data_IF_383593998831
#
_entry.id   IF_383593998831
#
_cell.length_a   1.000
_cell.length_b   1.000
_cell.length_c   1.000
_cell.angle_alpha   90.00
_cell.angle_beta   90.00
_cell.angle_gamma   90.00
#
_symmetry.space_group_name_H-M   'P 1'
#
loop_
_entity.id
_entity.type
_entity.pdbx_description
1 polymer ?
#
# COMPACT_ATOMS: atom_id res chain seq x y z
N UNK A 1 50.88 37.99 19.77
CA UNK A 1 52.34 36.85 19.33
C UNK A 1 51.67 36.18 18.51
N UNK A 2 52.52 37.01 17.30
CA UNK A 2 51.70 36.11 15.73
C UNK A 2 53.09 34.69 15.79
N UNK A 3 52.35 33.65 15.15
CA UNK A 3 53.39 32.94 14.72
C UNK A 3 52.99 32.33 13.47
N UNK A 4 53.06 32.88 12.37
CA UNK A 4 53.16 32.36 10.57
C UNK A 4 53.54 31.09 10.90
N UNK A 5 52.89 30.32 10.41
CA UNK A 5 53.01 30.17 8.49
C UNK A 5 53.98 28.95 8.05
N UNK A 6 53.11 28.12 7.59
CA UNK A 6 53.98 27.28 6.89
C UNK A 6 53.28 26.61 5.84
N UNK A 7 53.84 27.61 4.72
CA UNK A 7 52.76 26.69 3.34
C UNK A 7 53.85 25.60 2.59
N UNK A 8 53.24 24.53 2.43
CA UNK A 8 53.69 23.47 1.47
C UNK A 8 52.37 22.98 0.30
N UNK A 9 52.52 23.58 -0.64
CA UNK A 9 52.01 23.32 -1.83
C UNK A 9 52.83 21.80 -2.41
N UNK A 10 51.60 21.47 -2.62
CA UNK A 10 51.93 20.12 -3.79
C UNK A 10 50.60 19.09 -4.27
N UNK A 11 49.78 19.86 -5.61
CA UNK A 11 50.40 20.17 -6.77
C UNK A 11 50.55 18.67 -7.50
N UNK A 12 49.13 17.87 -7.69
CA UNK A 12 48.63 16.45 -8.70
C UNK A 12 47.23 17.36 -9.23
N UNK A 13 47.62 17.41 -10.43
CA UNK A 13 46.70 17.77 -11.31
C UNK A 13 47.06 16.30 -12.52
N UNK A 14 45.94 15.85 -12.63
CA UNK A 14 45.95 15.00 -14.03
C UNK A 14 44.49 14.87 -14.45
N UNK A 15 44.41 15.87 -15.50
CA UNK A 15 42.77 16.11 -16.30
C UNK A 15 42.92 14.65 -17.12
N UNK A 16 41.51 14.95 -17.04
CA UNK A 16 40.74 13.98 -18.68
C UNK A 16 41.67 12.33 -19.32
N UNK A 17 41.49 11.02 -19.23
CA UNK A 17 40.97 10.19 -19.70
C UNK A 17 39.44 9.47 -20.27
N UNK A 18 38.56 9.80 -21.06
CA UNK A 18 38.22 8.71 -21.69
C UNK A 18 36.40 8.89 -20.83
N UNK A 19 35.58 9.70 -21.57
CA UNK A 19 34.53 9.94 -22.30
C UNK A 19 34.44 9.32 -23.24
N UNK A 20 34.50 8.22 -24.08
CA UNK A 20 34.26 7.94 -25.94
C UNK A 20 34.34 6.48 -25.67
N UNK A 21 32.83 6.17 -25.56
CA UNK A 21 32.09 5.28 -26.66
C UNK A 21 30.64 5.09 -26.27
N UNK A 22 30.11 5.96 -26.67
CA UNK A 22 29.00 6.18 -27.10
C UNK A 22 28.91 6.37 -28.83
N UNK A 23 29.26 5.06 -29.82
CA UNK A 23 28.96 5.04 -30.79
C UNK A 23 28.54 4.11 -31.90
N UNK A 24 27.56 3.98 -32.70
CA UNK A 24 27.32 2.63 -33.61
C UNK A 24 26.37 1.64 -33.05
N UNK A 25 25.74 1.24 -32.99
CA UNK A 25 24.44 0.14 -32.78
C UNK A 25 24.11 0.45 -33.72
N UNK A 26 23.76 0.33 -34.82
CA UNK A 26 23.19 0.12 -36.54
C UNK A 26 21.73 -0.27 -36.09
N UNK A 27 20.29 0.87 -35.85
CA UNK A 27 19.31 0.77 -35.90
C UNK A 27 19.19 0.40 -37.73
N UNK A 28 18.85 -0.98 -37.91
CA UNK A 28 18.32 -1.40 -38.82
C UNK A 28 16.75 -0.73 -39.10
N UNK A 29 16.47 -0.46 -39.68
CA UNK A 29 15.34 -0.06 -39.95
C UNK A 29 14.51 -1.24 -40.52
N UNK A 30 13.52 -2.05 -39.79
CA UNK A 30 12.46 -3.03 -40.40
C UNK A 30 11.11 -2.50 -40.06
N UNK A 31 11.27 -1.71 -41.43
CA UNK A 31 9.61 -1.12 -41.19
C UNK A 31 8.95 -2.02 -40.91
N UNK A 32 7.61 -2.20 -39.82
CA UNK A 32 6.92 -2.57 -39.42
C UNK A 32 5.56 -1.25 -39.10
N UNK A 33 5.13 -0.62 -39.94
CA UNK A 33 4.01 0.32 -39.81
C UNK A 33 2.87 -0.22 -38.96
N UNK A 34 3.02 -0.08 -38.06
CA UNK A 34 1.54 -0.21 -37.15
C UNK A 34 0.49 0.56 -36.49
N UNK A 35 -0.12 0.69 -37.40
CA UNK A 35 -0.83 2.26 -37.21
C UNK A 35 -1.74 1.89 -35.84
N UNK A 36 -1.05 2.60 -34.34
CA UNK A 36 -1.82 1.96 -33.39
C UNK A 36 -1.83 3.42 -32.60
N UNK A 37 -1.31 4.69 -33.74
CA UNK A 37 -1.12 5.63 -31.90
C UNK A 37 -2.51 6.61 -32.68
N UNK A 38 -2.98 6.74 -33.12
CA UNK A 38 -4.36 7.88 -33.45
C UNK A 38 -6.00 7.60 -32.73
N UNK A 39 -5.77 6.49 -32.48
CA UNK A 39 -7.15 6.41 -31.82
C UNK A 39 -7.32 6.15 -30.00
N UNK A 40 -6.48 6.53 -29.30
CA UNK A 40 -6.43 7.17 -27.98
C UNK A 40 -6.07 8.27 -27.36
N UNK A 41 -5.67 9.31 -28.17
CA UNK A 41 -5.84 10.19 -27.82
C UNK A 41 -7.48 11.08 -28.15
N UNK A 42 -7.87 11.16 -29.06
CA UNK A 42 -9.66 11.74 -29.93
C UNK A 42 -10.50 11.01 -28.62
N UNK A 43 -10.21 9.19 -27.88
CA UNK A 43 -11.27 9.53 -26.27
C UNK A 43 -11.12 9.89 -25.28
N UNK A 44 -10.00 10.90 -24.60
CA UNK A 44 -9.79 11.36 -23.99
C UNK A 44 -10.60 12.58 -23.49
N UNK A 45 -11.35 12.63 -24.69
CA UNK A 45 -11.63 14.35 -24.42
C UNK A 45 -13.26 13.88 -24.23
N UNK A 46 -14.24 13.09 -24.60
CA UNK A 46 -15.98 12.71 -24.69
C UNK A 46 -16.53 12.25 -23.60
N UNK A 47 -16.02 11.74 -22.59
CA UNK A 47 -16.94 11.35 -21.57
C UNK A 47 -15.80 11.35 -20.32
N UNK A 48 -16.53 12.03 -19.26
CA UNK A 48 -16.26 11.57 -17.87
C UNK A 48 -16.04 13.49 -16.82
N UNK A 49 -15.77 14.25 -17.65
CA UNK A 49 -15.54 15.60 -17.05
C UNK A 49 -16.77 16.06 -17.57
N UNK A 50 -18.25 15.86 -16.86
CA UNK A 50 -19.37 16.91 -17.19
C UNK A 50 -19.38 17.84 -16.10
N UNK A 51 -18.89 19.37 -17.40
CA UNK A 51 -18.79 20.71 -16.90
C UNK A 51 -19.51 21.04 -15.19
N UNK A 52 -19.49 20.50 -14.29
CA UNK A 52 -19.95 20.65 -13.31
C UNK A 52 -18.42 21.06 -12.52
N UNK A 53 -18.29 22.32 -13.37
CA UNK A 53 -16.94 23.00 -13.00
C UNK A 53 -17.17 24.26 -12.48
N UNK A 54 -17.77 23.87 -11.59
CA UNK A 54 -16.94 25.01 -9.99
C UNK A 54 -15.81 25.49 -10.14
N UNK A 55 -15.23 25.86 -10.86
CA UNK A 55 -14.20 27.34 -10.70
C UNK A 55 -13.73 27.28 -9.21
N UNK A 56 -13.16 26.91 -8.76
CA UNK A 56 -12.43 27.42 -7.64
C UNK A 56 -12.99 28.89 -7.02
N UNK A 57 -13.86 28.93 -5.77
CA UNK A 57 -14.19 30.66 -5.47
C UNK A 57 -13.35 31.18 -4.36
N UNK A 58 -13.04 32.09 -4.79
CA UNK A 58 -12.04 32.68 -3.55
C UNK A 58 -13.16 33.89 -3.33
N UNK A 59 -13.06 34.27 -1.58
CA UNK A 59 -13.69 35.55 -0.98
C UNK A 59 -12.44 36.63 -1.63
N UNK A 60 -13.06 38.14 -0.96
CA UNK A 60 -12.34 39.15 -1.34
C UNK A 60 -10.98 39.52 -0.58
N UNK A 61 -10.29 38.38 0.12
CA UNK A 61 -9.25 37.95 0.56
C UNK A 61 -8.36 37.15 0.04
N UNK A 62 -8.79 36.77 -1.13
CA UNK A 62 -8.00 35.78 -1.76
C UNK A 62 -7.54 33.80 -1.46
N UNK A 63 -8.71 33.81 -0.43
CA UNK A 63 -8.95 32.78 0.68
C UNK A 63 -10.07 31.54 0.07
N UNK A 64 -10.01 30.38 -0.26
CA UNK A 64 -10.72 29.41 -0.77
C UNK A 64 -12.02 29.65 -0.16
N UNK A 65 -13.00 29.96 -1.10
CA UNK A 65 -14.48 29.68 -0.04
C UNK A 65 -15.09 28.80 0.12
N UNK A 66 -15.09 28.25 1.56
CA UNK A 66 -15.55 26.60 2.05
C UNK A 66 -17.28 26.73 1.19
N UNK A 67 -17.10 25.09 0.57
CA UNK A 67 -18.43 24.68 -0.06
C UNK A 67 -19.26 24.67 1.49
N UNK A 68 -20.84 25.31 1.31
CA UNK A 68 -21.36 25.15 2.33
C UNK A 68 -21.70 23.69 2.89
N UNK A 69 -22.01 23.19 4.23
CA UNK A 69 -21.99 21.83 4.31
C UNK A 69 -23.04 21.13 3.08
N UNK A 70 -22.88 19.52 2.93
CA UNK A 70 -23.18 19.10 2.14
C UNK A 70 -24.80 19.02 2.45
N UNK A 71 -25.65 19.41 2.48
CA UNK A 71 -27.09 18.83 2.71
C UNK A 71 -27.38 18.15 1.81
N UNK A 72 -28.64 17.06 2.00
CA UNK A 72 -29.14 16.18 0.35
C UNK A 72 -28.97 16.89 -0.51
N UNK A 73 -29.19 18.28 -1.54
CA UNK A 73 -29.64 18.50 -2.75
C UNK A 73 -27.43 19.09 -3.03
N UNK A 74 -26.86 18.99 -2.03
CA UNK A 74 -25.52 19.27 -2.05
C UNK A 74 -24.88 17.73 -2.49
N UNK A 75 -25.05 17.14 -2.21
CA UNK A 75 -24.13 15.79 -2.07
C UNK A 75 -24.04 15.81 -3.87
N UNK A 76 -25.14 15.80 -4.73
CA UNK A 76 -24.58 15.86 -5.91
C UNK A 76 -23.22 16.67 -6.50
N UNK A 77 -22.86 17.41 -5.82
CA UNK A 77 -22.06 18.70 -6.05
C UNK A 77 -20.74 17.97 -5.22
N UNK A 78 -20.34 17.40 -3.99
CA UNK A 78 -19.20 17.05 -3.37
C UNK A 78 -19.32 15.55 -3.58
N UNK A 79 -17.71 15.57 -3.50
CA UNK A 79 -16.82 14.11 -4.02
C UNK A 79 -17.56 13.22 -3.24
N UNK A 80 -16.86 11.61 -2.80
CA UNK A 80 -16.86 11.11 -1.89
C UNK A 80 -15.73 10.87 -1.05
N UNK A 81 -15.96 10.62 0.19
CA UNK A 81 -14.75 10.64 0.76
C UNK A 81 -13.66 9.50 0.07
N UNK A 82 -12.61 9.51 0.30
CA UNK A 82 -11.55 8.92 -0.38
C UNK A 82 -11.59 7.59 0.09
N UNK A 83 -11.55 5.90 -0.88
CA UNK A 83 -11.36 4.98 -0.52
C UNK A 83 -10.44 4.16 -0.53
N UNK A 84 -10.14 2.57 0.06
CA UNK A 84 -8.70 1.89 -0.99
C UNK A 84 -9.51 0.68 -1.43
N UNK A 85 -8.81 0.29 -2.55
CA UNK A 85 -8.75 -1.00 -3.00
C UNK A 85 -7.73 -1.96 -2.27
N UNK A 86 -8.08 -2.67 -2.13
CA UNK A 86 -7.08 -4.33 -1.76
C UNK A 86 -7.22 -5.56 -2.25
N UNK A 87 -6.51 -5.56 -3.74
CA UNK A 87 -6.21 -6.73 -4.47
C UNK A 87 -5.58 -7.51 -3.00
N UNK A 88 -6.54 -8.57 -3.19
CA UNK A 88 -6.68 -10.32 -2.26
C UNK A 88 -5.71 -11.16 -3.26
N UNK A 89 -4.92 -12.13 -2.33
CA UNK A 89 -3.94 -13.45 -2.58
C UNK A 89 -5.67 -14.26 -2.55
N UNK A 90 -5.90 -15.41 -2.86
CA UNK A 90 -6.09 -16.49 -3.25
C UNK A 90 -6.18 -17.13 -1.95
N UNK A 91 -6.15 -16.56 -0.65
CA UNK A 91 -5.84 -16.77 1.06
C UNK A 91 -6.84 -16.30 1.97
N UNK A 92 -7.19 -17.28 2.95
CA UNK A 92 -8.11 -16.55 3.81
C UNK A 92 -7.58 -17.31 4.74
N UNK A 93 -6.75 -16.26 6.00
CA UNK A 93 -6.29 -16.48 7.28
C UNK A 93 -7.51 -15.64 7.72
N UNK A 94 -7.19 -15.57 9.26
CA UNK A 94 -7.65 -14.35 10.19
C UNK A 94 -7.09 -13.48 10.51
N UNK A 95 -6.89 -12.17 10.08
CA UNK A 95 -6.16 -11.13 10.17
C UNK A 95 -6.43 -10.80 11.33
N UNK A 96 -5.37 -10.05 11.78
CA UNK A 96 -4.91 -8.84 12.96
C UNK A 96 -4.94 -7.44 12.67
N UNK A 97 -5.75 -6.86 13.52
CA UNK A 97 -5.50 -5.59 13.98
C UNK A 97 -4.44 -5.18 13.74
N UNK A 98 -4.11 -4.12 12.33
CA UNK A 98 -2.89 -3.92 11.84
C UNK A 98 -2.69 -4.52 10.60
N UNK A 99 -3.25 -5.32 9.99
CA UNK A 99 -2.88 -6.43 8.65
C UNK A 99 -4.16 -5.25 7.92
N UNK A 100 -3.25 -5.39 6.94
CA UNK A 100 -4.10 -4.70 5.54
C UNK A 100 -5.18 -5.24 5.44
N UNK A 101 -5.48 -6.33 5.66
CA UNK A 101 -6.53 -7.01 5.50
C UNK A 101 -7.52 -7.05 6.18
N UNK A 102 -7.45 -6.65 7.48
CA UNK A 102 -8.07 -6.18 8.27
C UNK A 102 -8.66 -4.58 8.31
N UNK A 103 -10.09 -4.73 8.02
CA UNK A 103 -10.33 -2.79 7.80
C UNK A 103 -10.35 -2.02 8.87
N UNK A 104 -10.80 -2.54 9.94
CA UNK A 104 -10.60 -1.81 11.21
C UNK A 104 -9.30 -1.60 11.17
N UNK A 105 -7.91 -1.58 10.17
CA UNK A 105 -6.58 -1.13 10.27
C UNK A 105 -6.40 0.41 9.53
N UNK A 106 -7.73 0.80 8.84
CA UNK A 106 -7.65 1.98 8.27
C UNK A 106 -8.59 2.72 8.79
N UNK A 107 -8.39 3.96 8.37
CA UNK A 107 -8.99 5.18 8.48
C UNK A 107 -10.23 5.59 7.58
N UNK A 108 -10.37 4.79 7.03
CA UNK A 108 -11.38 5.42 5.05
C UNK A 108 -11.81 3.97 4.87
N UNK A 109 -12.89 3.66 4.05
CA UNK A 109 -13.06 2.77 3.51
C UNK A 109 -12.37 1.76 2.36
N UNK A 110 -12.27 0.23 2.94
CA UNK A 110 -11.74 -0.44 1.96
C UNK A 110 -12.34 -1.84 1.32
N UNK A 111 -12.40 -1.77 0.44
CA UNK A 111 -13.08 -2.85 -0.59
C UNK A 111 -12.48 -3.96 -1.15
N UNK A 112 -12.25 -5.12 -0.44
CA UNK A 112 -11.25 -6.20 -0.77
C UNK A 112 -11.88 -6.88 -2.14
N UNK A 113 -10.78 -7.63 -2.93
CA UNK A 113 -10.91 -8.17 -4.05
C UNK A 113 -9.89 -9.28 -4.44
N UNK A 114 -10.57 -10.63 -4.12
CA UNK A 114 -9.62 -11.62 -4.08
C UNK A 114 -9.94 -12.29 -5.73
N UNK A 115 -8.20 -12.21 -6.09
CA UNK A 115 -7.82 -12.96 -7.41
C UNK A 115 -8.01 -14.86 -7.60
N UNK A 116 -9.17 -15.55 -7.68
CA UNK A 116 -9.15 -16.94 -7.48
C UNK A 116 -7.69 -17.16 -8.62
N UNK A 117 -7.17 -18.30 -7.62
CA UNK A 117 -5.88 -18.91 -8.13
C UNK A 117 -4.55 -18.25 -8.03
N UNK A 118 -4.24 -16.95 -7.30
CA UNK A 118 -3.77 -15.94 -7.35
C UNK A 118 -3.53 -16.92 -5.86
N UNK A 119 -2.06 -17.65 -6.05
CA UNK A 119 -1.82 -18.41 -4.32
C UNK A 119 -0.16 -17.37 -4.16
N UNK A 120 0.34 -17.51 -3.01
CA UNK A 120 1.59 -17.18 -2.59
C UNK A 120 2.65 -17.69 -3.38
N UNK A 121 2.56 -18.78 -3.54
CA UNK A 121 4.26 -19.37 -4.29
C UNK A 121 3.75 -18.88 -5.73
N UNK A 122 2.51 -18.27 -6.18
CA UNK A 122 2.80 -17.55 -7.71
C UNK A 122 3.48 -16.30 -7.54
N UNK A 123 2.95 -15.91 -6.32
CA UNK A 123 3.59 -14.39 -5.60
C UNK A 123 4.81 -14.22 -5.63
N UNK A 124 5.49 -15.22 -4.70
CA UNK A 124 7.44 -15.38 -4.50
C UNK A 124 7.54 -15.69 -6.12
N UNK A 125 7.24 -16.27 -6.93
CA UNK A 125 7.66 -16.35 -8.27
C UNK A 125 7.62 -15.20 -9.42
N UNK A 126 6.72 -14.14 -8.61
CA UNK A 126 6.41 -12.75 -9.99
C UNK A 126 5.87 -13.70 -11.47
N UNK A 127 5.59 -15.07 -11.26
CA UNK A 127 4.95 -15.75 -12.72
C UNK A 127 3.51 -15.65 -12.49
N UNK A 128 2.91 -15.25 -12.94
CA UNK A 128 1.01 -15.67 -13.15
C UNK A 128 1.00 -16.53 -14.36
N UNK A 129 0.30 -17.47 -14.72
CA UNK A 129 -0.68 -17.98 -16.03
C UNK A 129 -1.72 -17.22 -16.27
N UNK A 130 -1.58 -17.37 -17.35
CA UNK A 130 -2.31 -15.89 -18.25
C UNK A 130 -4.20 -15.84 -17.76
N UNK A 131 -4.33 -17.40 -17.24
CA UNK A 131 -5.69 -17.00 -16.88
C UNK A 131 -5.51 -16.64 -15.34
N UNK A 132 -4.91 -16.51 -14.40
CA UNK A 132 -4.78 -15.93 -13.36
C UNK A 132 -4.58 -14.53 -13.84
N UNK A 133 -3.60 -13.75 -14.81
CA UNK A 133 -3.28 -12.54 -15.20
C UNK A 133 -4.51 -11.78 -15.22
N UNK A 134 -5.65 -12.51 -15.49
CA UNK A 134 -6.95 -11.79 -16.75
C UNK A 134 -7.57 -11.61 -15.07
N UNK A 135 -7.53 -12.55 -14.31
CA UNK A 135 -8.43 -12.15 -13.03
C UNK A 135 -7.88 -11.19 -12.28
N UNK A 136 -6.53 -10.99 -12.51
CA UNK A 136 -6.10 -9.97 -11.72
C UNK A 136 -6.11 -8.78 -12.68
N UNK A 137 -6.18 -8.64 -13.37
CA UNK A 137 -6.93 -7.53 -14.64
C UNK A 137 -8.16 -6.88 -14.15
N UNK A 138 -9.30 -7.98 -14.07
CA UNK A 138 -10.32 -7.76 -13.88
C UNK A 138 -10.40 -7.58 -12.14
N UNK A 139 -9.76 -8.10 -11.59
CA UNK A 139 -9.70 -7.70 -10.14
C UNK A 139 -9.61 -5.93 -9.50
N UNK A 140 -8.70 -5.08 -10.32
CA UNK A 140 -7.97 -4.15 -10.35
C UNK A 140 -9.21 -3.20 -10.98
N UNK A 141 -9.68 -3.76 -12.57
CA UNK A 141 -11.00 -3.27 -13.13
C UNK A 141 -11.92 -2.69 -11.84
N UNK A 142 -12.45 -4.24 -11.38
CA UNK A 142 -13.82 -3.94 -10.55
C UNK A 142 -13.52 -2.55 -9.26
N UNK A 143 -12.40 -2.83 -9.13
CA UNK A 143 -11.62 -1.98 -7.66
C UNK A 143 -11.69 -0.41 -8.33
N UNK A 144 -11.50 -0.34 -9.75
CA UNK A 144 -11.38 1.22 -10.26
C UNK A 144 -13.31 1.49 -10.50
N UNK A 145 -13.63 0.62 -10.94
CA UNK A 145 -15.79 0.84 -10.80
C UNK A 145 -15.98 0.94 -9.73
N UNK A 146 -15.58 0.74 -8.44
CA UNK A 146 -15.92 0.85 -7.31
C UNK A 146 -15.49 2.72 -6.45
N UNK A 147 -14.67 3.11 -7.18
CA UNK A 147 -14.68 4.21 -7.28
C UNK A 147 -12.97 4.72 -6.12
N UNK A 148 -12.31 3.81 -5.84
CA UNK A 148 -11.20 3.89 -4.76
C UNK A 148 -10.54 4.86 -5.56
N UNK A 149 -9.72 5.54 -4.20
CA UNK A 149 -8.78 6.79 -4.37
C UNK A 149 -7.62 5.85 -4.93
N UNK A 150 -7.26 4.96 -4.40
CA UNK A 150 -5.92 3.55 -4.81
C UNK A 150 -6.42 2.80 -4.28
N UNK A 151 -5.23 2.08 -4.94
CA UNK A 151 -4.92 0.01 -5.05
C UNK A 151 -3.71 -0.34 -4.44
N UNK A 152 -3.60 -0.85 -3.62
CA UNK A 152 -2.51 -1.89 -3.20
C UNK A 152 -2.95 -3.09 -2.81
N UNK A 153 -2.09 -4.03 -2.39
CA UNK A 153 -1.98 -5.60 -2.47
C UNK A 153 -2.12 -5.80 -1.02
N UNK A 154 -2.94 -7.15 -0.85
CA UNK A 154 -2.66 -8.19 0.50
C UNK A 154 -1.18 -8.73 0.71
N UNK A 155 -0.55 -8.12 -0.24
CA UNK A 155 1.31 -9.62 -0.01
C UNK A 155 2.21 -8.37 -0.63
N UNK A 156 3.44 -8.09 0.09
CA UNK A 156 4.58 -7.38 -0.38
C UNK A 156 5.13 -8.04 -1.43
N UNK A 157 4.86 -9.49 -2.14
CA UNK A 157 5.46 -9.51 -3.81
C UNK A 157 4.49 -9.04 -4.51
N UNK A 158 3.65 -8.23 -3.87
CA UNK A 158 2.30 -8.23 -5.52
C UNK A 158 3.78 -6.70 -5.90
N UNK A 159 4.80 -6.52 -5.34
CA UNK A 159 5.92 -5.90 -6.10
C UNK A 159 5.94 -6.37 -7.94
N UNK A 160 5.92 -7.73 -7.97
CA UNK A 160 6.11 -7.73 -9.11
C UNK A 160 5.18 -7.62 -10.45
N UNK A 161 3.56 -6.96 -9.29
CA UNK A 161 3.05 -7.12 -10.92
C UNK A 161 2.36 -5.56 -10.59
N UNK A 162 3.29 -4.94 -9.80
CA UNK A 162 3.55 -3.44 -10.20
C UNK A 162 3.21 -2.38 -11.23
N UNK A 163 3.56 -3.07 -12.36
CA UNK A 163 3.63 -2.13 -13.21
C UNK A 163 2.45 -2.95 -14.03
N UNK A 164 1.92 -3.96 -13.84
CA UNK A 164 0.69 -4.70 -14.33
C UNK A 164 -0.62 -3.99 -14.00
N UNK A 165 -0.83 -3.66 -12.43
CA UNK A 165 -1.52 -2.85 -12.21
C UNK A 165 -1.69 -1.60 -12.57
N UNK A 166 -0.46 -0.85 -12.40
CA UNK A 166 -0.58 0.44 -13.12
C UNK A 166 -1.27 0.64 -14.39
N UNK A 167 -0.88 -0.28 -15.55
CA UNK A 167 -0.95 -0.26 -16.48
C UNK A 167 -2.68 -0.32 -16.79
N UNK A 168 -3.60 -1.20 -15.89
CA UNK A 168 -4.90 -1.49 -16.25
C UNK A 168 -5.85 0.01 -15.46
N UNK A 169 -5.24 0.49 -14.78
CA UNK A 169 -6.00 2.25 -13.70
C UNK A 169 -5.13 2.98 -14.03
N UNK A 170 -6.03 4.15 -13.99
CA UNK A 170 -5.57 5.45 -13.48
C UNK A 170 -5.24 6.06 -12.44
N UNK A 171 -5.62 5.31 -11.62
CA UNK A 171 -5.54 5.52 -9.74
C UNK A 171 -4.07 4.95 -9.37
N UNK A 172 -3.63 5.31 -8.25
CA UNK A 172 -2.50 5.18 -7.93
C UNK A 172 -1.99 4.07 -7.47
N UNK A 173 -1.44 3.06 -8.09
CA UNK A 173 -1.47 2.10 -6.93
C UNK A 173 -0.12 2.01 -6.33
N UNK A 174 0.12 0.59 -5.56
CA UNK A 174 1.04 1.22 -4.71
C UNK A 174 0.92 -0.59 -3.94
N UNK A 175 1.39 -1.71 -4.66
CA UNK A 175 1.21 -3.08 -4.79
C UNK A 175 1.69 -3.47 -3.40
N UNK A 176 3.10 -2.84 -2.92
CA UNK A 176 3.62 -3.13 -1.92
C UNK A 176 4.32 -1.52 -1.34
N UNK A 177 4.61 -2.03 0.45
CA UNK A 177 5.04 -1.05 0.83
C UNK A 177 6.53 -0.50 0.73
N UNK A 178 7.69 -1.61 0.19
CA UNK A 178 8.35 -1.32 -0.72
C UNK A 178 8.60 0.37 -1.92
N UNK A 179 6.97 0.04 -1.87
CA UNK A 179 7.15 1.69 -2.96
C UNK A 179 7.36 2.76 -2.27
N UNK A 180 7.45 2.97 -0.99
CA UNK A 180 7.70 4.26 0.22
C UNK A 180 9.50 4.35 -0.26
N UNK A 181 9.82 3.01 -0.40
CA UNK A 181 11.78 3.06 -0.40
C UNK A 181 12.34 4.51 -0.90
N UNK A 182 12.08 4.94 -2.66
CA UNK A 182 12.48 6.00 -2.54
C UNK A 182 12.16 7.23 -1.80
N UNK A 183 11.41 7.79 -1.30
CA UNK A 183 11.37 8.78 -0.38
C UNK A 183 11.59 8.36 1.13
N UNK A 184 12.07 7.19 1.30
CA UNK A 184 12.70 6.79 2.96
C UNK A 184 14.30 6.97 2.58
N UNK A 185 14.31 6.43 1.34
CA UNK A 185 15.98 6.22 0.81
C UNK A 185 16.18 7.67 1.24
N UNK A 186 15.48 8.73 0.20
CA UNK A 186 16.47 10.04 -0.33
C UNK A 186 16.28 11.28 1.53
N UNK A 187 15.81 10.96 2.29
CA UNK A 187 15.54 11.11 3.42
C UNK A 187 16.91 10.92 4.52
N UNK A 188 17.82 9.98 4.32
CA UNK A 188 19.02 9.61 5.06
C UNK A 188 20.20 9.85 4.20
N UNK A 189 21.56 9.57 4.79
CA UNK A 189 22.54 9.66 4.28
C UNK A 189 22.97 8.87 3.78
N UNK A 190 23.97 8.73 2.60
CA UNK A 190 24.16 7.62 1.46
C UNK A 190 24.97 6.65 2.59
N UNK A 191 25.49 6.75 3.57
CA UNK A 191 26.15 6.08 4.62
C UNK A 191 24.88 5.71 6.28
N UNK A 192 24.34 5.82 5.81
CA UNK A 192 22.69 5.43 6.48
C UNK A 192 22.08 4.24 6.19
N UNK A 193 21.58 3.25 6.90
CA UNK A 193 21.00 1.90 7.17
C UNK A 193 19.54 2.51 7.18
N UNK A 194 19.01 1.64 6.01
CA UNK A 194 17.88 0.87 6.42
C UNK A 194 17.57 -0.39 6.71
N UNK A 195 16.75 -0.71 7.97
CA UNK A 195 16.22 -2.44 7.84
C UNK A 195 15.46 -2.43 7.21
N UNK A 196 15.46 -3.93 6.09
CA UNK A 196 13.87 -4.22 5.43
C UNK A 196 13.63 -5.90 6.20
N UNK A 197 12.49 -5.47 6.88
CA UNK A 197 11.66 -6.37 7.43
C UNK A 197 10.67 -7.15 6.44
N UNK A 198 11.14 -8.92 6.58
CA UNK A 198 9.99 -9.70 5.26
C UNK A 198 10.04 -10.41 6.37
N UNK A 199 8.28 -11.03 5.39
CA UNK A 199 8.29 -12.68 6.21
C UNK A 199 9.64 -13.83 5.52
N UNK A 200 9.95 -13.71 4.80
CA UNK A 200 10.71 -14.95 5.02
C UNK A 200 12.32 -13.75 3.99
N UNK A 201 13.44 -13.92 4.27
CA UNK A 201 14.61 -13.20 3.53
C UNK A 201 15.47 -13.98 2.28
N UNK A 202 15.18 -15.16 2.30
CA UNK A 202 15.47 -15.94 1.17
C UNK A 202 14.86 -15.52 -0.40
N UNK A 203 13.45 -15.31 0.06
CA UNK A 203 12.03 -14.88 -1.16
C UNK A 203 12.31 -13.84 -1.10
N UNK A 204 12.85 -12.71 -0.35
CA UNK A 204 13.06 -11.34 -1.05
C UNK A 204 13.83 -11.20 -1.97
N UNK A 205 15.05 -12.23 -2.47
CA UNK A 205 16.62 -11.90 -2.96
C UNK A 205 15.96 -12.29 -4.78
N UNK A 206 15.30 -13.00 -5.15
CA UNK A 206 14.46 -12.88 -6.63
C UNK A 206 14.16 -11.21 -6.54
N UNK A 207 13.74 -10.68 -5.62
CA UNK A 207 12.87 -9.20 -6.35
C UNK A 207 14.21 -8.30 -6.45
N UNK A 208 15.45 -8.55 -6.54
CA UNK A 208 16.13 -7.79 -6.75
C UNK A 208 16.13 -6.79 -7.80
N UNK A 209 15.24 -6.98 -9.25
CA UNK A 209 15.80 -6.78 -10.07
C UNK A 209 13.95 -5.68 -10.93
N UNK A 210 13.31 -5.87 -9.87
CA UNK A 210 12.05 -5.25 -9.82
C UNK A 210 12.23 -4.48 -8.87
N UNK A 211 12.65 -4.75 -7.85
CA UNK A 211 12.88 -3.24 -6.99
C UNK A 211 13.83 -2.41 -7.58
N UNK A 212 14.85 -2.76 -8.22
CA UNK A 212 15.48 -1.94 -9.23
C UNK A 212 14.87 -0.93 -10.05
N UNK A 213 13.60 -1.91 -10.93
CA UNK A 213 12.84 -0.99 -11.49
C UNK A 213 11.74 -0.10 -11.02
N UNK A 214 11.06 -0.53 -9.96
CA UNK A 214 10.11 -0.04 -9.90
C UNK A 214 10.02 1.00 -8.78
N UNK A 215 11.30 0.60 -7.76
CA UNK A 215 11.80 1.21 -6.55
C UNK A 215 12.79 2.05 -7.38
N UNK A 216 13.78 1.88 -7.95
CA UNK A 216 14.60 2.45 -8.44
C UNK A 216 15.85 2.93 -7.25
N UNK A 217 16.05 1.56 -6.89
CA UNK A 217 17.10 1.09 -5.42
C UNK A 217 17.78 -0.04 -5.67
N UNK A 218 18.74 -0.53 -5.16
CA UNK A 218 19.16 -1.89 -5.43
C UNK A 218 19.31 -2.89 -4.13
N UNK A 219 18.59 -3.60 -4.04
CA UNK A 219 18.38 -4.21 -2.35
C UNK A 219 19.40 -4.67 -1.97
N UNK A 220 20.74 -4.89 -2.57
CA UNK A 220 22.13 -5.67 -2.60
C UNK A 220 22.72 -4.77 -2.25
N UNK A 221 22.48 -3.65 -2.20
CA UNK A 221 23.66 -1.93 -1.96
C UNK A 221 23.30 -2.16 -0.60
N UNK A 222 24.87 -1.93 0.14
CA UNK A 222 25.15 -2.08 1.54
C UNK A 222 24.03 -0.83 2.68
N UNK A 223 23.29 -0.28 2.25
CA UNK A 223 22.49 0.60 2.75
C UNK A 223 21.31 0.07 3.18
N UNK A 224 21.00 -1.15 2.77
CA UNK A 224 20.20 -1.90 3.23
C UNK A 224 20.44 -3.00 3.91
N UNK A 225 19.36 -3.60 5.23
CA UNK A 225 19.63 -4.57 6.09
C UNK A 225 18.66 -5.64 5.99
N UNK A 226 18.86 -6.30 5.57
CA UNK A 226 17.71 -7.30 4.75
C UNK A 226 17.14 -8.42 6.21
N UNK A 227 16.02 -8.21 7.11
CA UNK A 227 15.93 -8.87 7.65
C UNK A 227 14.56 -10.06 7.52
N UNK A 228 15.14 -11.36 8.08
CA UNK A 228 14.26 -12.25 7.58
C UNK A 228 13.73 -12.97 8.79
N UNK A 229 12.30 -12.66 8.67
CA UNK A 229 11.03 -13.25 10.21
C UNK A 229 11.05 -14.71 10.27
N UNK A 230 11.30 -15.37 9.25
CA UNK A 230 10.71 -17.00 8.92
C UNK A 230 11.28 -17.73 10.42
N UNK A 231 12.25 -16.99 10.84
CA UNK A 231 12.61 -17.90 12.47
C UNK A 231 11.98 -17.48 14.02
N UNK A 232 11.07 -16.48 13.55
CA UNK A 232 10.23 -15.75 14.81
C UNK A 232 9.61 -16.38 15.60
N UNK A 233 9.81 -17.09 16.26
CA UNK A 233 8.89 -17.83 16.96
C UNK A 233 7.09 -17.27 17.18
N UNK A 234 6.07 -18.00 16.60
CA UNK A 234 5.08 -17.75 16.18
C UNK A 234 4.96 -17.06 14.47
N UNK A 235 5.93 -16.70 14.07
CA UNK A 235 6.04 -16.26 12.99
C UNK A 235 5.56 -17.02 11.61
N UNK A 236 5.89 -18.35 11.70
CA UNK A 236 5.38 -19.67 11.06
C UNK A 236 4.12 -19.75 10.15
N UNK A 237 2.99 -19.11 11.43
CA UNK A 237 1.45 -18.96 10.63
C UNK A 237 1.12 -18.38 9.60
N UNK A 238 2.29 -17.24 9.32
CA UNK A 238 2.01 -16.69 7.72
C UNK A 238 2.71 -17.47 6.57
N UNK A 239 3.52 -18.19 6.73
CA UNK A 239 3.92 -19.18 5.78
C UNK A 239 2.56 -20.45 5.55
N UNK A 240 2.37 -20.75 6.67
CA UNK A 240 1.08 -21.79 6.90
C UNK A 240 -0.24 -21.42 6.28
N UNK A 241 -0.23 -19.36 6.70
CA UNK A 241 -1.55 -18.86 6.16
C UNK A 241 -2.64 -19.16 7.93
N UNK A 242 -2.15 -19.56 8.53
CA UNK A 242 -2.87 -19.78 10.02
C UNK A 242 -3.03 -18.19 10.73
N UNK A 243 -3.83 -17.95 11.53
CA UNK A 243 -4.04 -16.55 12.05
C UNK A 243 -2.53 -16.37 13.68
N UNK A 244 -2.12 -15.46 13.23
CA UNK A 244 -0.80 -14.86 14.22
C UNK A 244 -1.39 -14.67 15.62
N UNK A 245 -0.91 -15.41 16.28
CA UNK A 245 -0.75 -14.44 17.95
C UNK A 245 -0.02 -13.76 17.90
N UNK A 246 -0.04 -12.29 17.68
CA UNK A 246 0.39 -11.00 17.65
C UNK A 246 1.16 -11.11 18.74
N UNK A 247 0.06 -10.86 20.29
CA UNK A 247 0.64 -10.97 21.53
C UNK A 247 1.56 -11.90 21.66
N UNK A 248 2.25 -12.82 21.38
CA UNK A 248 3.10 -14.37 21.52
C UNK A 248 4.02 -13.46 20.85
N UNK A 249 4.05 -13.06 19.42
CA UNK A 249 4.88 -12.61 18.58
C UNK A 249 5.31 -11.63 19.05
N UNK A 250 4.97 -10.48 19.46
CA UNK A 250 5.27 -9.20 19.57
C UNK A 250 6.66 -9.25 20.32
N UNK A 251 6.90 -9.83 21.67
CA UNK A 251 7.84 -9.55 21.80
C UNK A 251 9.26 -10.31 21.33
N UNK A 252 9.14 -10.96 20.30
CA UNK A 252 10.43 -11.80 19.86
C UNK A 252 10.67 -10.91 18.26
N UNK A 253 9.59 -10.60 18.16
CA UNK A 253 9.53 -9.67 16.40
C UNK A 253 10.51 -7.93 17.10
N UNK A 254 10.30 -7.39 18.29
CA UNK A 254 10.89 -6.05 19.05
C UNK A 254 12.28 -6.90 19.56
N UNK A 255 12.61 -8.26 19.91
CA UNK A 255 13.93 -8.11 20.02
C UNK A 255 14.66 -8.13 18.93
N UNK A 256 14.05 -9.20 17.55
CA UNK A 256 14.71 -9.36 16.51
C UNK A 256 15.25 -7.82 15.97
N UNK A 257 14.79 -6.34 15.95
CA UNK A 257 14.08 -5.29 15.78
C UNK A 257 15.69 -4.83 16.55
N UNK A 258 15.59 -4.46 17.42
CA UNK A 258 16.65 -4.45 18.98
C UNK A 258 18.12 -4.71 18.49
N UNK A 259 18.00 -6.12 18.45
CA UNK A 259 19.08 -6.39 17.98
C UNK A 259 19.85 -6.74 16.55
N UNK A 260 18.62 -6.32 15.33
CA UNK A 260 19.36 -5.49 14.28
C UNK A 260 19.75 -4.43 14.36
N UNK A 261 19.40 -3.91 15.08
CA UNK A 261 19.80 -1.89 15.40
C UNK A 261 20.78 -2.13 16.33
N UNK A 262 21.08 -2.47 17.31
CA UNK A 262 22.37 -2.40 17.98
C UNK A 262 23.53 -3.08 17.32
N UNK A 263 23.43 -4.46 16.36
CA UNK A 263 24.27 -4.82 15.54
C UNK A 263 25.17 -3.92 14.96
N UNK A 264 24.37 -2.61 14.73
CA UNK A 264 24.73 -1.85 13.34
C UNK A 264 25.27 -0.45 13.84
N UNK A 265 24.30 0.04 15.16
CA UNK A 265 24.44 1.26 16.39
C UNK A 265 26.20 1.56 16.20
N UNK A 266 26.81 0.91 16.08
CA UNK A 266 28.52 1.25 16.42
C UNK A 266 29.28 1.49 15.74
N UNK A 267 28.97 1.04 14.47
CA UNK A 267 29.49 1.29 12.90
C UNK A 267 29.23 2.38 12.17
N UNK A 268 30.12 3.03 11.04
CA UNK A 268 30.15 3.73 10.46
C UNK A 268 28.83 3.92 9.52
N UNK A 269 27.87 2.59 9.73
CA UNK A 269 26.87 3.16 9.18
C UNK A 269 25.61 2.58 9.68
N UNK A 270 24.93 3.49 10.88
CA UNK A 270 24.26 3.00 11.70
C UNK A 270 22.99 2.90 11.18
N UNK A 271 21.80 1.96 11.85
CA UNK A 271 20.65 1.64 10.99
C UNK A 271 19.38 3.54 11.54
N UNK A 272 18.97 3.98 10.42
CA UNK A 272 18.12 5.23 10.89
C UNK A 272 16.76 5.11 10.58
N UNK A 273 16.23 4.02 9.96
CA UNK A 273 15.13 3.44 9.42
C UNK A 273 14.57 2.05 9.63
N UNK A 274 13.63 1.90 9.92
CA UNK A 274 12.93 0.07 9.56
C UNK A 274 11.74 0.11 8.73
N UNK A 275 11.87 -0.38 7.67
CA UNK A 275 10.60 -0.79 6.70
C UNK A 275 10.11 -2.20 6.79
N UNK A 276 8.95 -2.43 7.14
CA UNK A 276 8.29 -3.72 6.79
C UNK A 276 8.14 -4.02 5.64
N UNK A 277 8.20 -5.08 5.33
CA UNK A 277 7.76 -5.57 3.68
C UNK A 277 6.50 -6.20 3.28
N UNK A 278 6.34 -7.22 4.50
CA UNK A 278 5.31 -8.24 4.85
C UNK A 278 3.76 -7.09 5.30
N UNK A 279 3.03 -7.67 4.57
CA UNK A 279 1.82 -7.06 4.82
C UNK A 279 0.98 -7.46 6.56
N UNK A 280 1.50 -8.67 7.38
CA UNK A 280 0.80 -8.88 8.39
C UNK A 280 2.23 -8.19 9.46
N UNK A 281 3.31 -7.94 8.92
CA UNK A 281 4.02 -7.37 10.11
C UNK A 281 3.47 -6.00 10.83
N UNK A 282 3.06 -4.65 10.18
CA UNK A 282 2.28 -3.86 10.82
C UNK A 282 2.01 -3.91 12.34
N UNK A 283 1.18 -5.11 12.73
CA UNK A 283 0.67 -5.13 14.39
C UNK A 283 1.70 -4.79 15.30
N UNK A 284 3.09 -4.76 14.97
CA UNK A 284 4.35 -4.84 15.44
C UNK A 284 5.13 -3.50 15.21
N UNK A 285 4.54 -2.53 14.26
CA UNK A 285 5.17 -1.08 14.23
C UNK A 285 5.20 -0.67 15.24
N UNK A 286 4.36 -0.27 16.18
CA UNK A 286 3.88 0.70 17.57
C UNK A 286 5.59 0.17 18.64
N UNK A 287 5.37 -1.19 18.83
CA UNK A 287 6.38 -1.58 19.67
C UNK A 287 7.61 -1.71 19.39
N UNK A 288 7.92 -1.74 17.72
CA UNK A 288 8.96 -2.07 17.10
C UNK A 288 9.79 -0.43 17.41
N UNK A 289 8.78 0.99 16.84
CA UNK A 289 8.98 2.06 17.36
C UNK A 289 9.44 2.58 18.43
N UNK A 290 8.45 1.94 19.26
CA UNK A 290 8.67 2.09 20.65
C UNK A 290 10.02 1.48 21.59
N UNK A 291 10.30 0.62 20.98
CA UNK A 291 12.30 0.00 21.31
C UNK A 291 12.72 0.69 21.26
N UNK A 292 12.94 1.03 19.57
CA UNK A 292 14.05 1.80 18.96
C UNK A 292 14.12 3.10 18.98
N UNK A 293 13.09 3.17 19.10
CA UNK A 293 13.19 5.04 19.12
C UNK A 293 13.66 5.37 17.29
N UNK A 294 13.18 4.66 16.19
CA UNK A 294 13.56 5.11 14.51
C UNK A 294 12.23 4.67 14.09
N UNK A 295 12.06 5.52 12.86
CA UNK A 295 10.69 5.63 11.98
C UNK A 295 10.58 4.20 11.41
N UNK A 296 9.30 3.47 11.51
CA UNK A 296 8.60 2.65 10.81
C UNK A 296 7.80 2.40 9.53
N UNK A 297 8.39 2.37 8.86
CA UNK A 297 7.20 2.61 7.66
C UNK A 297 6.83 0.76 7.47
N UNK A 298 5.29 0.84 7.17
CA UNK A 298 4.71 -0.37 6.83
C UNK A 298 3.75 0.08 5.48
N UNK A 299 3.09 -1.08 5.44
CA UNK A 299 2.17 -1.51 4.24
C UNK A 299 0.71 0.11 4.92
N UNK A 300 0.44 0.00 6.31
CA UNK A 300 -0.80 0.69 6.95
C UNK A 300 -0.04 2.75 6.42
N UNK A 301 1.16 3.18 6.78
CA UNK A 301 1.97 3.97 6.76
C UNK A 301 1.69 4.38 5.07
N UNK A 302 2.47 3.55 4.14
CA UNK A 302 1.68 3.28 3.10
C UNK A 302 0.79 3.46 2.42
N UNK A 303 -0.31 3.35 2.73
CA UNK A 303 -1.48 3.52 1.98
C UNK A 303 -2.11 4.67 2.94
N UNK A 304 -2.06 5.34 4.20
CA UNK A 304 -2.49 6.69 4.69
C UNK A 304 -1.46 7.48 3.82
N UNK A 305 -0.26 7.34 3.41
CA UNK A 305 0.62 8.48 2.94
C UNK A 305 -0.58 8.79 1.44
N UNK A 306 -0.69 7.66 0.79
CA UNK A 306 -1.08 7.95 -0.67
C UNK A 306 -2.08 8.65 -0.16
N UNK A 307 -3.10 7.60 0.34
CA UNK A 307 -4.91 8.59 0.59
C UNK A 307 -4.67 9.69 0.60
N UNK A 308 -3.71 10.24 2.14
CA UNK A 308 -3.87 11.45 2.46
C UNK A 308 -3.68 12.69 1.22
N UNK A 309 -3.09 12.00 0.39
CA UNK A 309 -2.88 13.03 -1.26
C UNK A 309 -4.48 13.24 -1.72
N UNK A 310 -5.47 13.09 -1.34
CA UNK A 310 -6.89 13.16 -2.30
C UNK A 310 -7.88 13.39 -0.74
N UNK A 311 -7.50 13.48 0.47
CA UNK A 311 -8.16 13.95 1.35
C UNK A 311 -8.13 15.17 1.92
N UNK A 312 -9.11 16.04 2.52
CA UNK A 312 -8.90 17.57 2.73
C UNK A 312 -8.21 17.10 4.18
N UNK A 313 -7.58 18.33 4.18
CA UNK A 313 -6.38 18.42 5.28
C UNK A 313 -7.21 19.15 6.48
N UNK A 314 -7.34 18.20 7.83
CA UNK A 314 -8.46 18.65 8.81
C UNK A 314 -7.37 20.13 9.61
N UNK A 315 -6.65 20.84 9.31
CA UNK A 315 -5.77 21.78 9.48
C UNK A 315 -6.34 23.17 8.95
N UNK A 316 -6.17 22.90 7.48
CA UNK A 316 -5.88 23.47 6.22
C UNK A 316 -6.71 23.98 5.49
N UNK A 317 -7.57 22.36 5.04
CA UNK A 317 -8.28 22.00 4.09
C UNK A 317 -9.34 23.00 3.57
N UNK A 318 -9.69 22.96 2.46
CA UNK A 318 -10.91 23.79 2.41
C UNK A 318 -12.05 23.52 2.30
N UNK A 319 -12.11 21.99 3.13
CA UNK A 319 -13.56 21.81 3.35
C UNK A 319 -14.66 21.93 2.78
N UNK A 320 -15.35 20.36 3.26
CA UNK A 320 -16.79 20.44 2.26
C UNK A 320 -16.51 19.78 0.99
N UNK A 321 -15.49 19.90 0.44
CA UNK A 321 -15.47 19.61 -1.22
C UNK A 321 -15.30 17.96 -1.32
N UNK A 322 -15.29 16.94 -0.18
CA UNK A 322 -15.90 15.57 -0.07
C UNK A 322 -16.34 14.98 1.06
N UNK A 323 -17.36 14.17 1.05
CA UNK A 323 -18.30 13.90 1.91
C UNK A 323 -17.08 13.69 3.46
N UNK A 324 -17.42 13.51 4.85
CA UNK A 324 -16.83 12.96 5.80
C UNK A 324 -17.05 11.50 5.58
N UNK A 325 -15.76 10.34 6.13
CA UNK A 325 -15.79 9.45 6.30
C UNK A 325 -17.13 9.07 7.60
N UNK A 326 -17.91 8.31 7.14
CA UNK A 326 -19.29 8.04 8.38
C UNK A 326 -18.61 7.05 9.15
N UNK A 327 -17.13 6.49 9.36
CA UNK A 327 -17.02 5.56 10.55
C UNK A 327 -17.07 4.12 10.18
N UNK A 328 -17.80 3.49 9.06
CA UNK A 328 -18.13 2.78 8.57
C UNK A 328 -17.30 1.85 7.77
N UNK A 329 -17.48 0.41 7.49
CA UNK A 329 -16.15 0.13 6.26
C UNK A 329 -17.77 -1.02 5.77
N UNK A 330 -17.76 -1.30 4.50
CA UNK A 330 -18.11 -1.95 3.74
C UNK A 330 -18.14 -3.32 4.07
N UNK A 331 -19.05 -4.31 4.65
CA UNK A 331 -18.91 -5.61 4.98
C UNK A 331 -18.38 -6.19 3.84
N UNK A 332 -17.64 -7.21 4.09
CA UNK A 332 -16.90 -8.22 3.18
C UNK A 332 -17.13 -9.69 3.58
N UNK A 333 -17.10 -10.85 3.08
CA UNK A 333 -16.02 -11.77 3.28
C UNK A 333 -15.30 -12.25 2.32
N UNK A 334 -14.32 -13.52 2.57
CA UNK A 334 -13.95 -14.10 1.29
C UNK A 334 -14.79 -14.65 0.29
N UNK A 335 -13.95 -14.28 -0.79
CA UNK A 335 -14.80 -14.62 -2.74
C UNK A 335 -15.98 -13.38 -2.39
N UNK A 336 -16.22 -12.15 -1.91
CA UNK A 336 -17.21 -11.97 -1.92
C UNK A 336 -16.54 -11.06 -3.54
N UNK A 337 -17.59 -10.53 -3.85
CA UNK A 337 -17.05 -9.74 -4.85
C UNK A 337 -16.46 -10.46 -6.63
N UNK A 338 -16.25 -11.75 -6.27
CA UNK A 338 -15.71 -12.76 -7.27
C UNK A 338 -17.27 -13.07 -7.92
N UNK A 339 -16.95 -12.72 -9.43
CA UNK A 339 -18.02 -13.08 -10.36
C UNK A 339 -18.46 -15.07 -10.34
N UNK A 340 -19.71 -15.10 -10.21
CA UNK A 340 -20.17 -16.53 -9.92
C UNK A 340 -19.50 -17.88 -10.89
N UNK A 341 -19.48 -16.94 -11.90
CA UNK A 341 -18.49 -18.16 -12.84
C UNK A 341 -16.87 -18.51 -12.42
N UNK A 342 -16.82 -17.35 -11.67
CA UNK A 342 -14.96 -17.97 -11.01
C UNK A 342 -15.15 -18.08 -9.58
N UNK A 343 -16.19 -18.14 -8.68
CA UNK A 343 -15.88 -18.99 -7.77
C UNK A 343 -15.60 -20.52 -7.40
N UNK A 344 -15.62 -20.77 -8.49
CA UNK A 344 -15.49 -22.39 -8.71
C UNK A 344 -13.91 -22.55 -9.10
N UNK A 345 -12.91 -21.50 -9.13
CA UNK A 345 -11.62 -21.17 -8.86
C UNK A 345 -10.65 -20.77 -8.15
N UNK A 346 -11.78 -19.99 -6.85
CA UNK A 346 -11.13 -20.29 -5.79
C UNK A 346 -10.53 -21.51 -5.57
N UNK A 347 -9.07 -21.74 -4.61
CA UNK A 347 -8.44 -22.57 -4.41
C UNK A 347 -7.93 -22.83 -2.96
N UNK A 348 -8.78 -21.63 -1.97
CA UNK A 348 -8.68 -21.98 -0.35
C UNK A 348 -10.00 -21.96 -0.35
N UNK A 349 -10.56 -22.26 0.99
CA UNK A 349 -12.00 -21.99 1.18
C UNK A 349 -11.86 -20.95 2.38
N UNK A 350 -13.06 -19.94 2.52
CA UNK A 350 -13.15 -19.29 3.85
C UNK A 350 -13.01 -19.98 5.22
N UNK A 351 -12.23 -19.57 5.74
CA UNK A 351 -11.80 -20.25 6.98
C UNK A 351 -12.69 -19.89 8.07
N UNK A 352 -12.50 -21.41 8.89
CA UNK A 352 -13.79 -21.36 9.94
C UNK A 352 -13.70 -20.15 11.34
N UNK A 353 -12.95 -19.99 10.99
CA UNK A 353 -13.05 -19.05 12.10
C UNK A 353 -13.44 -17.50 11.77
N UNK A 354 -12.81 -17.20 10.19
CA UNK A 354 -13.77 -15.95 9.55
C UNK A 354 -15.99 -16.11 9.40
N UNK A 355 -15.64 -17.48 9.27
CA UNK A 355 -17.04 -17.49 8.63
C UNK A 355 -17.50 -17.40 10.52
N UNK A 356 -17.37 -17.94 11.54
CA UNK A 356 -17.71 -17.76 12.82
C UNK A 356 -17.70 -16.30 13.23
N UNK A 357 -16.66 -15.44 12.56
CA UNK A 357 -16.97 -13.94 13.36
C UNK A 357 -17.65 -13.40 12.46
N UNK A 358 -18.11 -13.79 10.93
CA UNK A 358 -18.89 -13.21 10.46
C UNK A 358 -20.73 -13.16 11.18
N UNK A 359 -20.77 -14.62 11.46
CA UNK A 359 -22.15 -14.76 12.37
C UNK A 359 -21.94 -14.21 13.31
N UNK A 360 -21.08 -13.85 14.19
CA UNK A 360 -21.30 -12.94 15.39
C UNK A 360 -21.89 -11.77 15.20
N UNK A 361 -21.00 -11.17 14.19
CA UNK A 361 -21.36 -9.79 13.59
C UNK A 361 -22.86 -9.67 12.96
N UNK A 362 -23.20 -10.60 12.61
CA UNK A 362 -24.92 -10.60 11.78
C UNK A 362 -25.67 -11.31 13.40
N UNK A 363 -25.37 -11.53 14.53
CA UNK A 363 -26.11 -11.85 15.35
C UNK A 363 -26.14 -10.20 16.04
N UNK A 364 -25.25 -9.77 16.12
CA UNK A 364 -25.06 -8.86 16.73
C UNK A 364 -26.43 -7.14 16.20
N UNK A 365 -25.61 -7.51 14.66
CA UNK A 365 -26.86 -6.53 14.00
C UNK A 365 -28.19 -6.51 13.93
N UNK A 366 -28.53 -8.04 13.89
CA UNK A 366 -30.12 -8.37 14.29
C UNK A 366 -30.64 -8.33 15.81
N UNK A 367 -29.52 -8.37 16.72
CA UNK A 367 -29.93 -7.88 18.07
C UNK A 367 -30.25 -6.50 17.79
N UNK A 368 -29.38 -5.79 17.76
CA UNK A 368 -29.35 -3.99 17.48
C UNK A 368 -30.67 -3.76 17.04
N UNK A 369 -31.10 -4.38 15.74
CA UNK A 369 -32.55 -3.53 14.95
C UNK A 369 -33.55 -4.40 15.68
N UNK A 370 -33.58 -5.19 16.53
CA UNK A 370 -34.45 -5.54 17.16
C UNK A 370 -34.75 -4.77 19.07
N UNK A 371 -33.81 -4.50 19.23
CA UNK A 371 -33.56 -2.90 20.73
C UNK A 371 -34.49 -1.94 19.93
N UNK A 372 -34.08 -1.30 18.79
CA UNK A 372 -34.86 -0.38 18.36
C UNK A 372 -36.13 -0.33 17.93
N UNK A 373 -36.31 -1.67 17.12
CA UNK A 373 -37.57 -2.01 17.12
C UNK A 373 -38.70 -1.98 18.33
N UNK A 374 -37.86 -2.57 19.46
CA UNK A 374 -38.46 -2.31 20.67
C UNK A 374 -38.95 -1.09 21.30
N UNK A 375 -37.61 -0.26 21.03
CA UNK A 375 -37.85 0.99 21.97
C UNK A 375 -38.69 2.05 21.05
N UNK A 376 -38.85 1.69 19.20
CA UNK A 376 -39.93 2.55 19.02
C UNK A 376 -41.24 2.57 19.41
N UNK A 377 -41.65 0.27 19.56
CA UNK A 377 -42.85 0.29 19.93
C UNK A 377 -43.48 0.87 21.38
N UNK A 378 -42.29 1.28 22.17
CA UNK A 378 -42.66 1.30 23.96
C UNK A 378 -43.07 3.04 23.49
N UNK A 379 -42.12 3.93 22.92
CA UNK A 379 -42.68 5.24 22.31
C UNK A 379 -43.94 5.55 21.72
N UNK A 380 -44.55 4.36 21.07
CA UNK A 380 -45.76 4.76 20.02
C UNK A 380 -46.70 4.16 21.43
N UNK A 381 -46.42 3.95 22.75
CA UNK A 381 -47.30 3.89 23.80
C UNK A 381 -47.77 4.87 25.01
N UNK A 382 -47.26 6.04 24.42
CA UNK A 382 -47.32 7.38 25.37
C UNK A 382 -48.30 8.64 24.96
N UNK A 383 -48.99 8.00 23.20
CA UNK A 383 -49.86 9.15 23.40
C UNK A 383 -51.43 8.38 23.42
#
# INVERSE_FOLDING_TARGET
MGCAGSTLRSGASFEDSRLAAIEDSRFHEVGHHAQFEDSRLAAIEDSRFHEVGHHAQFDEGGRFKQLPPANDDAKLLVADHPSLGVIRLDYDYPPALGDVDHPGSFYYDVFYRVVPGLTFELCQSGELPDDVKQRFIDAITWLDEQGVAGITGDCGFFMYFQALARSVTSKPVFMSSLCQLPAVVCAYAADEQIALFTANGESLKPMREIIKKECGVDPDDTRFVIVGCEDVPGFEAVANGDRVDVDSVVPHLVRLAEDTVAKHAGTAKPIRAILFECTELPPYSDAVRAATRLPVFDSITCCNSMLASLMDNPRFGVNNWHLSWDGAHTAHRFGDNVPPHLKGKLVNREHPENIARWNASLAERSSFSSAQQESIGRGSRKL
#
